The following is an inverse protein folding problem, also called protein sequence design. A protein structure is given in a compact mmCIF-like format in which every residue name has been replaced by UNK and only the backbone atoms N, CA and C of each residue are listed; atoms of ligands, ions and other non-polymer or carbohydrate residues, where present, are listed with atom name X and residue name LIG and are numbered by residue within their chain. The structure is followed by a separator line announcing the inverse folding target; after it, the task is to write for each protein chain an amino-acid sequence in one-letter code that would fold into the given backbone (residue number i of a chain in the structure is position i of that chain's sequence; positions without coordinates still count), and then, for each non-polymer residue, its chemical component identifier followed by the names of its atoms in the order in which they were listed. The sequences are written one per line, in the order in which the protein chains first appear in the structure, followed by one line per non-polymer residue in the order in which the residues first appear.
data_IF_230614100405
#
_entry.id   IF_230614100405
#
_cell.length_a   1.000
_cell.length_b   1.000
_cell.length_c   1.000
_cell.angle_alpha   90.00
_cell.angle_beta   90.00
_cell.angle_gamma   90.00
#
_symmetry.space_group_name_H-M   'P 1'
#
loop_
_entity.id
_entity.type
_entity.pdbx_description
1 polymer ?
#
# COMPACT_ATOMS: atom_id res chain seq x y z
N UNK A 1 20.05 29.14 -9.15
CA UNK A 1 20.76 29.03 -8.21
C UNK A 1 20.48 27.19 -7.89
N UNK A 2 21.32 26.43 -8.24
CA UNK A 2 21.28 25.26 -7.91
C UNK A 2 20.96 24.72 -6.51
N UNK A 3 19.87 24.28 -6.04
CA UNK A 3 19.93 23.36 -4.53
C UNK A 3 20.80 22.39 -5.01
N UNK A 4 21.60 21.93 -3.96
CA UNK A 4 22.36 21.28 -3.86
C UNK A 4 21.94 20.05 -3.46
N UNK A 5 21.60 18.79 -3.68
CA UNK A 5 20.94 18.05 -2.95
C UNK A 5 21.87 17.26 -1.79
N UNK A 6 21.59 18.20 -0.95
CA UNK A 6 22.10 17.00 0.55
C UNK A 6 22.00 16.21 1.01
N UNK A 7 22.63 15.08 0.39
CA UNK A 7 22.06 13.90 0.23
C UNK A 7 21.99 13.84 2.18
N UNK A 8 20.89 14.09 3.27
CA UNK A 8 20.78 13.72 4.34
C UNK A 8 20.84 12.31 4.09
N UNK A 9 21.85 11.87 4.36
CA UNK A 9 22.10 10.21 5.30
C UNK A 9 21.12 10.45 6.38
N UNK A 10 19.96 10.67 6.60
CA UNK A 10 19.44 10.34 7.16
C UNK A 10 19.12 9.02 7.54
N UNK A 11 19.84 8.49 8.92
CA UNK A 11 20.15 6.59 9.46
C UNK A 11 18.73 6.30 8.95
N UNK A 12 18.28 5.65 7.82
CA UNK A 12 17.59 4.43 7.95
C UNK A 12 17.44 3.89 8.93
N UNK A 13 17.04 4.39 10.06
CA UNK A 13 16.55 3.66 11.29
C UNK A 13 15.51 2.61 10.60
N UNK A 14 15.21 1.42 10.81
CA UNK A 14 14.56 0.51 10.27
C UNK A 14 12.94 0.67 10.84
N UNK A 15 13.16 1.56 11.75
CA UNK A 15 11.70 1.78 13.02
C UNK A 15 11.04 3.33 12.55
N UNK A 16 11.75 3.55 11.58
CA UNK A 16 11.11 5.24 11.59
C UNK A 16 10.04 5.10 10.61
N UNK A 17 8.78 5.44 10.77
CA UNK A 17 7.18 5.13 10.24
C UNK A 17 7.94 6.07 8.79
N UNK A 18 6.68 5.42 8.21
CA UNK A 18 6.92 6.83 6.83
C UNK A 18 6.47 8.01 6.53
N UNK A 19 6.04 8.43 8.08
CA UNK A 19 5.43 9.89 8.50
C UNK A 19 6.38 10.64 9.44
N UNK A 20 7.18 9.71 9.88
CA UNK A 20 8.54 10.25 10.98
C UNK A 20 8.68 11.67 10.50
N UNK A 21 9.06 12.32 9.65
CA UNK A 21 8.90 13.83 9.62
C UNK A 21 7.67 14.68 9.84
N UNK A 22 6.43 13.98 9.51
CA UNK A 22 5.23 14.92 9.28
C UNK A 22 5.02 14.82 11.66
N UNK A 23 5.36 13.77 12.29
CA UNK A 23 5.28 13.54 13.48
C UNK A 23 5.69 14.59 14.09
N UNK A 24 7.48 14.47 13.73
CA UNK A 24 8.41 15.41 14.31
C UNK A 24 8.45 16.61 14.26
N UNK A 25 7.66 17.43 13.25
CA UNK A 25 7.40 18.82 12.45
C UNK A 25 5.84 18.87 13.80
N UNK A 26 4.85 17.91 13.83
CA UNK A 26 3.89 17.83 14.95
C UNK A 26 4.19 18.33 15.71
N UNK A 27 5.33 16.75 16.59
CA UNK A 27 5.76 17.35 18.06
C UNK A 27 6.14 19.11 18.11
N UNK A 28 7.17 19.31 17.17
CA UNK A 28 7.67 20.49 17.38
C UNK A 28 6.97 21.66 17.65
N UNK A 29 5.92 21.55 16.51
CA UNK A 29 4.52 22.59 16.32
C UNK A 29 4.11 22.71 17.86
N UNK A 30 3.52 21.56 18.45
CA UNK A 30 2.85 21.56 19.72
C UNK A 30 3.85 21.70 21.06
N UNK A 31 5.19 21.85 20.77
CA UNK A 31 6.04 21.90 21.95
C UNK A 31 6.56 23.17 22.07
N UNK A 32 6.41 23.54 20.88
CA UNK A 32 7.57 24.83 20.68
C UNK A 32 9.32 24.72 20.42
N UNK A 33 9.47 23.19 21.19
CA UNK A 33 11.51 22.55 20.99
C UNK A 33 11.56 22.19 20.33
N UNK A 34 12.12 22.52 18.96
CA UNK A 34 13.08 22.35 17.82
C UNK A 34 14.61 21.76 18.27
N UNK A 35 14.97 20.46 17.75
CA UNK A 35 16.26 20.38 17.56
C UNK A 35 17.02 21.09 16.48
N UNK A 36 18.22 21.91 16.30
CA UNK A 36 18.86 22.26 15.01
C UNK A 36 19.79 21.55 14.40
N UNK A 37 19.03 20.48 13.92
CA UNK A 37 19.49 19.20 13.28
C UNK A 37 18.45 19.85 11.95
N UNK A 38 18.63 19.96 10.90
CA UNK A 38 17.51 21.02 9.85
C UNK A 38 17.39 19.70 8.90
N UNK A 39 16.75 18.77 9.31
CA UNK A 39 15.79 18.08 8.00
C UNK A 39 15.03 19.27 7.16
N UNK A 40 15.27 19.76 6.26
CA UNK A 40 14.37 20.84 5.36
C UNK A 40 13.15 20.83 4.83
N UNK A 41 12.45 19.55 5.25
CA UNK A 41 10.99 19.00 5.36
C UNK A 41 10.38 19.44 6.49
N UNK A 42 10.69 19.21 7.30
CA UNK A 42 10.49 19.60 8.81
C UNK A 42 10.61 21.12 9.14
N UNK A 43 11.52 21.53 8.95
CA UNK A 43 11.05 22.88 9.24
C UNK A 43 10.36 23.30 8.23
N UNK A 44 9.71 23.44 6.83
CA UNK A 44 8.94 23.61 6.08
C UNK A 44 7.41 23.47 6.43
N UNK A 45 7.74 22.22 6.72
CA UNK A 45 6.04 21.69 7.55
C UNK A 45 5.76 22.38 8.93
N UNK A 46 6.23 22.47 9.64
CA UNK A 46 6.76 23.47 11.14
C UNK A 46 6.20 25.13 10.62
N UNK A 47 6.52 25.42 9.73
CA UNK A 47 6.53 27.21 9.03
C UNK A 47 4.77 27.02 8.64
N UNK A 48 4.46 25.82 7.61
CA UNK A 48 3.67 25.94 7.25
C UNK A 48 1.88 25.80 8.67
N UNK A 49 2.15 24.96 9.63
CA UNK A 49 1.47 24.76 11.04
C UNK A 49 1.52 25.65 11.37
N UNK A 50 2.33 26.83 11.62
CA UNK A 50 2.47 28.15 12.36
C UNK A 50 1.32 28.83 11.64
N UNK A 51 2.02 29.49 10.50
CA UNK A 51 1.30 30.33 9.44
C UNK A 51 -0.33 29.75 9.58
N UNK A 52 -0.88 28.54 9.35
CA UNK A 52 -1.84 28.15 9.45
C UNK A 52 -2.62 28.91 10.59
N UNK A 53 -1.85 28.69 11.65
CA UNK A 53 -2.10 29.12 12.89
C UNK A 53 -3.12 30.14 13.22
N UNK A 54 -1.28 31.18 12.82
CA UNK A 54 -2.05 32.46 12.83
C UNK A 54 -2.77 32.71 11.74
N UNK A 55 -3.17 32.52 10.56
CA UNK A 55 -4.23 32.62 9.58
C UNK A 55 -4.42 31.67 8.85
N UNK A 56 -5.89 31.43 9.27
CA UNK A 56 -6.53 29.97 9.05
C UNK A 56 -6.83 30.05 7.38
N UNK A 57 -6.48 31.14 6.66
CA UNK A 57 -6.87 30.63 5.55
C UNK A 57 -5.46 31.04 4.59
N UNK A 58 -5.31 30.15 3.20
CA UNK A 58 -4.23 29.60 2.83
C UNK A 58 -3.40 30.71 2.08
N UNK A 59 -4.10 31.43 1.36
CA UNK A 59 -3.77 32.53 0.60
C UNK A 59 -2.24 33.47 0.93
N UNK A 60 -1.91 33.17 1.97
CA UNK A 60 -0.59 34.26 2.20
C UNK A 60 0.26 33.52 3.04
N UNK A 61 0.08 32.65 2.43
CA UNK A 61 1.71 31.65 2.30
C UNK A 61 2.61 32.18 1.44
N UNK A 62 3.96 32.20 1.95
CA UNK A 62 5.55 32.54 0.89
C UNK A 62 5.23 31.76 -0.17
N UNK A 63 5.21 31.66 -1.16
CA UNK A 63 5.24 30.98 -2.87
C UNK A 63 5.78 29.37 -2.75
N UNK A 64 7.08 29.61 -1.87
CA UNK A 64 7.68 28.32 -1.14
C UNK A 64 7.19 27.09 -0.61
N UNK A 65 5.97 27.49 0.59
CA UNK A 65 5.63 26.71 1.22
C UNK A 65 4.40 26.32 0.85
N UNK A 66 3.83 27.08 -0.59
CA UNK A 66 2.46 25.91 -1.25
C UNK A 66 2.36 24.94 -1.59
N UNK A 67 3.56 24.36 -2.13
CA UNK A 67 3.82 22.88 -2.55
C UNK A 67 3.12 21.80 -0.96
N UNK A 68 3.82 22.59 0.15
CA UNK A 68 3.94 21.85 1.33
C UNK A 68 2.48 21.52 1.83
N UNK A 69 1.60 23.27 1.92
CA UNK A 69 0.30 23.33 2.03
C UNK A 69 -0.61 22.33 1.85
N UNK A 70 -0.40 22.58 0.37
CA UNK A 70 -1.29 21.69 -0.28
C UNK A 70 -0.80 19.74 -0.20
N UNK A 71 -0.02 19.16 0.24
CA UNK A 71 0.45 18.32 0.49
C UNK A 71 0.00 17.91 1.95
N UNK A 72 -0.08 18.42 2.61
CA UNK A 72 -1.24 18.79 4.13
C UNK A 72 -2.19 18.54 3.59
N UNK A 73 -3.12 19.24 3.18
CA UNK A 73 -4.21 18.99 2.56
C UNK A 73 -4.49 17.87 2.28
N UNK A 74 -3.89 17.31 1.05
CA UNK A 74 -3.91 15.91 0.42
C UNK A 74 -4.07 14.92 1.52
N UNK A 75 -2.92 14.85 2.34
CA UNK A 75 -3.29 13.88 3.66
C UNK A 75 -4.44 13.71 4.72
N UNK A 76 -4.84 15.22 4.78
CA UNK A 76 -6.31 14.94 4.82
C UNK A 76 -7.41 14.92 4.23
N UNK A 77 -7.18 14.50 3.00
CA UNK A 77 -8.54 14.03 2.54
C UNK A 77 -8.52 12.70 2.65
N UNK A 78 -9.82 12.26 2.09
CA UNK A 78 -10.36 10.35 2.48
C UNK A 78 -9.20 9.40 2.04
N UNK A 79 -9.67 8.81 2.92
CA UNK A 79 -8.83 7.74 3.11
C UNK A 79 -7.96 6.99 1.82
N UNK A 80 -9.13 6.79 1.05
CA UNK A 80 -9.24 6.13 -0.48
C UNK A 80 -8.33 7.07 -1.39
N UNK A 81 -8.33 7.90 -1.73
CA UNK A 81 -7.19 8.61 -2.61
C UNK A 81 -5.70 8.75 -1.83
N UNK A 82 -5.49 8.85 -0.65
CA UNK A 82 -4.70 8.97 0.16
C UNK A 82 -3.75 7.38 -0.30
N UNK A 83 -4.74 6.07 -0.17
CA UNK A 83 -3.62 4.99 0.03
C UNK A 83 -3.27 4.69 -1.78
N UNK A 84 -4.28 5.83 -2.60
CA UNK A 84 -4.30 5.11 -4.18
C UNK A 84 -3.02 6.08 -4.67
N UNK A 85 -2.87 7.02 -3.57
CA UNK A 85 -1.43 8.16 -4.19
C UNK A 85 0.11 7.42 -3.41
N UNK A 86 -0.09 6.80 -2.10
CA UNK A 86 0.88 6.11 -1.96
C UNK A 86 1.44 4.60 -2.30
N UNK A 87 0.36 3.66 -2.94
CA UNK A 87 0.95 2.92 -3.76
C UNK A 87 1.31 2.93 -5.12
N UNK A 88 0.96 4.58 -5.82
CA UNK A 88 1.64 4.97 -6.65
C UNK A 88 3.68 5.13 -6.54
N UNK A 89 3.26 5.85 -5.40
CA UNK A 89 4.68 6.47 -4.67
C UNK A 89 5.45 4.62 -4.57
N UNK A 90 4.93 4.01 -4.38
CA UNK A 90 5.84 2.39 -4.10
C UNK A 90 5.93 1.96 -4.89
N UNK A 91 5.47 2.44 -6.22
CA UNK A 91 5.31 1.54 -7.30
C UNK A 91 6.45 2.22 -8.24
N UNK A 92 7.20 3.69 -7.88
CA UNK A 92 8.32 4.26 -8.17
C UNK A 92 7.71 5.14 -9.26
N UNK A 93 6.14 5.39 -9.34
CA UNK A 93 6.03 6.05 -10.60
C UNK A 93 6.64 7.83 -10.66
N UNK A 94 6.59 8.28 -11.60
CA UNK A 94 7.25 9.21 -11.89
C UNK A 94 6.11 11.01 -11.16
N UNK A 95 6.69 11.85 -10.58
CA UNK A 95 5.56 12.77 -9.66
C UNK A 95 5.14 13.54 -10.62
N UNK A 96 5.22 14.06 -11.81
CA UNK A 96 4.43 14.87 -13.16
C UNK A 96 3.15 13.66 -13.05
N UNK A 97 3.32 12.08 -13.53
CA UNK A 97 2.36 11.23 -13.68
C UNK A 97 1.36 11.44 -12.61
N UNK A 98 2.00 11.35 -11.78
CA UNK A 98 1.39 11.19 -10.53
C UNK A 98 0.26 12.57 -10.39
N UNK A 99 1.13 13.57 -10.14
CA UNK A 99 0.39 14.93 -9.97
C UNK A 99 -0.36 14.95 -11.09
N UNK A 100 -0.47 14.57 -12.48
CA UNK A 100 -1.42 14.44 -13.50
C UNK A 100 -2.76 14.06 -13.05
N UNK A 101 -2.70 12.87 -12.40
CA UNK A 101 -3.74 11.99 -11.62
C UNK A 101 -4.32 12.77 -10.72
N UNK A 102 -3.57 13.13 -9.86
CA UNK A 102 -4.53 13.47 -8.76
C UNK A 102 -4.84 15.12 -8.65
N UNK A 103 -4.60 15.84 -9.70
CA UNK A 103 -4.93 17.22 -10.16
C UNK A 103 -4.10 18.14 -9.46
N UNK A 104 -2.54 17.79 -9.21
CA UNK A 104 -1.96 19.24 -8.65
C UNK A 104 -0.64 18.73 -9.76
N UNK A 105 0.91 19.07 -8.60
CA UNK A 105 1.46 19.77 -9.04
C UNK A 105 3.05 19.02 -8.45
N UNK A 106 3.76 18.23 -9.79
CA UNK A 106 5.06 17.48 -8.99
C UNK A 106 5.39 17.93 -7.58
N UNK A 107 5.62 19.17 -7.52
CA UNK A 107 6.20 19.79 -5.95
C UNK A 107 5.01 19.33 -4.88
N UNK A 108 4.01 19.35 -5.16
CA UNK A 108 3.20 18.82 -4.13
C UNK A 108 3.35 17.54 -3.56
N UNK A 109 3.64 16.40 -5.01
CA UNK A 109 3.60 15.34 -4.68
C UNK A 109 5.50 14.38 -4.14
N UNK A 110 6.04 15.54 -4.52
CA UNK A 110 7.36 15.74 -4.07
C UNK A 110 7.07 16.10 -2.28
N UNK A 111 6.43 16.82 -2.31
CA UNK A 111 6.46 17.65 -0.60
C UNK A 111 5.76 16.19 0.25
N UNK A 112 4.89 15.56 -0.65
CA UNK A 112 3.81 14.66 -0.33
C UNK A 112 4.80 13.57 0.42
N UNK A 113 5.62 12.85 -0.56
CA UNK A 113 6.52 12.21 0.10
C UNK A 113 7.31 11.98 0.54
N UNK A 114 8.34 13.49 0.79
CA UNK A 114 9.28 13.63 1.66
C UNK A 114 8.46 13.24 3.26
N UNK A 115 7.13 13.93 3.12
CA UNK A 115 6.75 14.51 4.65
C UNK A 115 5.55 13.07 5.45
N UNK A 116 5.37 12.86 4.32
CA UNK A 116 4.15 11.68 4.96
C UNK A 116 4.98 10.20 4.15
N UNK A 117 5.68 10.06 3.32
CA UNK A 117 5.21 8.42 2.92
C UNK A 117 6.87 8.57 2.10
N UNK A 118 7.98 8.75 3.18
CA UNK A 118 9.03 8.39 2.49
C UNK A 118 9.93 7.02 2.58
N UNK A 119 9.30 6.34 1.05
CA UNK A 119 9.65 5.30 0.17
C UNK A 119 10.72 5.15 -0.73
N UNK A 120 10.81 6.82 -0.73
CA UNK A 120 11.92 6.57 -2.29
C UNK A 120 13.15 6.41 -2.59
N UNK A 121 13.87 6.27 -1.15
CA UNK A 121 15.15 5.60 -0.85
C UNK A 121 15.48 4.59 -1.57
N UNK A 122 16.99 4.06 -1.90
CA UNK A 122 17.32 2.85 -1.67
C UNK A 122 17.22 2.29 -0.47
N UNK A 123 16.35 0.55 -0.17
CA UNK A 123 16.14 0.38 0.82
C UNK A 123 14.93 0.95 1.55
N UNK A 124 15.21 2.08 1.49
CA UNK A 124 13.79 2.61 2.36
C UNK A 124 11.93 1.56 1.98
N UNK A 125 11.93 1.30 0.57
CA UNK A 125 10.90 0.54 -0.04
C UNK A 125 10.95 -0.94 0.94
N UNK A 126 12.09 -1.33 0.91
CA UNK A 126 12.30 -2.83 1.52
C UNK A 126 12.28 -2.42 2.97
N UNK A 127 13.03 -1.99 3.87
CA UNK A 127 12.32 -1.65 5.00
C UNK A 127 10.87 -1.04 5.41
N UNK A 128 10.32 -0.70 4.63
CA UNK A 128 8.77 -0.04 4.78
C UNK A 128 8.28 -1.64 4.77
N UNK A 129 7.97 -2.16 3.65
CA UNK A 129 7.75 -3.78 3.30
C UNK A 129 7.84 -4.67 4.78
N UNK A 130 9.21 -4.84 5.00
CA UNK A 130 9.65 -5.71 6.10
C UNK A 130 9.33 -5.21 7.38
N UNK A 131 9.04 -3.96 7.57
CA UNK A 131 7.77 -3.12 8.40
C UNK A 131 6.47 -3.49 8.86
N UNK A 132 5.90 -3.97 7.42
CA UNK A 132 4.54 -4.30 6.99
C UNK A 132 4.37 -6.04 7.46
N UNK A 133 5.37 -6.74 7.30
CA UNK A 133 5.33 -7.99 7.28
C UNK A 133 5.55 -8.63 8.52
N UNK A 134 6.32 -8.03 8.88
CA UNK A 134 7.46 -8.62 10.43
C UNK A 134 7.10 -7.65 11.50
N UNK A 135 6.71 -6.49 11.12
CA UNK A 135 6.60 -5.49 12.43
C UNK A 135 5.99 -5.58 13.61
N UNK A 136 4.61 -6.89 13.31
CA UNK A 136 3.95 -6.91 14.40
C UNK A 136 2.96 -6.04 15.50
N UNK A 137 3.17 -4.79 14.62
CA UNK A 137 2.51 -3.32 15.24
C UNK A 137 1.94 -2.75 13.15
N UNK A 138 1.05 -3.65 12.35
CA UNK A 138 0.73 -2.94 12.22
C UNK A 138 -0.25 -1.95 12.55
N UNK A 139 -0.73 -0.54 12.57
CA UNK A 139 -1.77 -0.03 13.54
C UNK A 139 -3.00 -0.51 13.61
N UNK A 140 -3.57 -0.69 14.73
CA UNK A 140 -4.63 -1.26 14.79
C UNK A 140 -5.78 -0.99 13.90
N UNK A 141 -6.01 -1.45 12.80
CA UNK A 141 -7.11 -1.06 11.65
C UNK A 141 -6.44 -1.81 10.28
N UNK A 142 -5.04 -1.86 10.46
CA UNK A 142 -4.77 -2.10 8.78
C UNK A 142 -4.50 -3.89 8.45
N UNK A 143 -5.62 -4.54 8.58
CA UNK A 143 -6.13 -5.54 8.36
C UNK A 143 -7.46 -6.10 7.25
N UNK A 144 -6.86 -5.77 6.32
CA UNK A 144 -8.19 -6.07 5.32
C UNK A 144 -8.53 -4.99 4.46
N UNK A 145 -7.99 -3.55 4.36
CA UNK A 145 -7.96 -2.41 3.82
C UNK A 145 -7.32 -2.73 2.18
N UNK A 146 -8.30 -2.21 1.44
CA UNK A 146 -8.06 -2.08 -0.16
C UNK A 146 -6.66 -1.61 -0.18
N UNK A 147 -6.41 -0.68 0.02
CA UNK A 147 -5.44 0.42 0.16
C UNK A 147 -4.25 -0.46 0.46
N UNK A 148 -4.17 -1.85 1.30
CA UNK A 148 -2.87 -2.69 1.65
C UNK A 148 -2.65 -3.76 0.47
N UNK A 149 -3.43 -4.02 -0.24
CA UNK A 149 -3.45 -4.73 -1.39
C UNK A 149 -3.28 -3.96 -2.72
N UNK A 150 -3.75 -2.89 -2.47
CA UNK A 150 -2.95 -1.70 -3.40
C UNK A 150 -1.28 -1.44 -3.17
N UNK A 151 -1.14 -1.14 -2.09
CA UNK A 151 0.05 -1.05 -1.69
C UNK A 151 1.41 -2.07 -2.29
N UNK A 152 1.09 -3.39 -1.79
CA UNK A 152 1.69 -4.69 -1.65
C UNK A 152 1.92 -4.91 -3.42
N UNK A 153 0.70 -4.95 -4.21
CA UNK A 153 0.76 -5.07 -5.36
C UNK A 153 1.18 -4.03 -6.39
N UNK A 154 1.75 -2.70 -6.06
CA UNK A 154 2.46 -1.83 -6.13
C UNK A 154 4.12 -2.10 -6.31
N UNK A 155 4.08 -2.53 -4.69
CA UNK A 155 5.24 -2.95 -4.20
C UNK A 155 6.20 -4.45 -5.64
N UNK A 156 5.25 -5.13 -5.94
CA UNK A 156 6.12 -6.58 -6.62
C UNK A 156 5.78 -6.10 -7.58
N UNK A 157 5.11 -5.58 -8.08
CA UNK A 157 4.16 -5.78 -10.09
C UNK A 157 4.69 -4.16 -10.44
N UNK A 158 4.92 -3.40 -9.92
CA UNK A 158 5.12 -1.90 -10.03
C UNK A 158 3.28 -1.17 -10.54
N UNK A 159 4.02 0.22 -11.46
CA UNK A 159 2.37 1.28 -11.22
C UNK A 159 1.73 0.68 -12.36
N UNK A 160 2.22 -0.19 -13.31
CA UNK A 160 0.84 -0.77 -14.17
C UNK A 160 -0.07 -1.34 -13.93
N UNK A 161 0.13 -1.89 -13.00
CA UNK A 161 -0.56 -3.08 -12.11
C UNK A 161 -1.72 -2.57 -10.95
N UNK A 162 -1.00 -1.07 -10.48
CA UNK A 162 -1.48 -0.33 -9.71
C UNK A 162 -2.79 0.41 -10.80
N UNK A 163 -2.59 1.12 -11.98
CA UNK A 163 -3.10 1.53 -12.63
C UNK A 163 -4.36 0.49 -12.81
N UNK A 164 -4.28 -0.73 -13.43
CA UNK A 164 -5.43 -1.79 -13.91
C UNK A 164 -6.03 -1.89 -12.62
N UNK A 165 -5.61 -2.88 -11.39
CA UNK A 165 -6.28 -2.27 -10.26
C UNK A 165 -7.07 -1.43 -10.07
N UNK A 166 -6.46 -0.38 -10.12
CA UNK A 166 -7.31 1.22 -9.97
C UNK A 166 -8.67 1.16 -10.76
N UNK A 167 -8.73 0.75 -12.08
CA UNK A 167 -9.13 1.14 -13.14
C UNK A 167 -10.59 -0.07 -13.22
N UNK A 168 -10.10 -1.51 -12.31
CA UNK A 168 -11.11 -2.35 -12.24
C UNK A 168 -12.15 -1.79 -10.72
N UNK A 169 -11.42 -1.15 -9.62
CA UNK A 169 -12.12 -0.57 -9.00
C UNK A 169 -12.78 0.65 -8.55
N UNK A 170 -12.78 1.33 -10.26
CA UNK A 170 -13.96 2.01 -10.26
C UNK A 170 -14.84 1.68 -11.79
N UNK A 171 -14.28 0.75 -11.70
CA UNK A 171 -14.89 0.39 -12.84
C UNK A 171 -16.26 -0.67 -11.78
N UNK A 172 -15.52 -1.70 -10.91
CA UNK A 172 -16.99 -2.53 -10.37
C UNK A 172 -17.45 -1.07 -9.71
N UNK A 173 -19.13 -1.50 -9.35
CA UNK A 173 -20.00 -0.50 -8.38
C UNK A 173 -18.96 -0.50 -7.08
N UNK A 174 -19.18 0.10 -6.44
CA UNK A 174 -18.52 0.05 -5.11
C UNK A 174 -19.52 -0.57 -3.89
N UNK A 175 -20.12 -1.64 -4.27
CA UNK A 175 -21.18 -2.29 -3.57
C UNK A 175 -20.21 -3.63 -3.51
N UNK A 176 -19.71 -3.90 -5.31
CA UNK A 176 -18.99 -5.09 -5.28
C UNK A 176 -17.44 -5.56 -4.66
N UNK A 177 -16.89 -4.28 -4.67
CA UNK A 177 -15.70 -4.17 -3.49
C UNK A 177 -15.57 -4.10 -2.26
N UNK A 178 -16.82 -3.48 -1.57
CA UNK A 178 -17.17 -3.58 -0.17
C UNK A 178 -18.21 -4.59 -0.23
N UNK A 179 -18.62 -6.09 -0.53
CA UNK A 179 -18.89 -7.19 -0.51
C UNK A 179 -17.65 -8.33 -1.13
N UNK A 180 -16.45 -7.68 -1.70
CA UNK A 180 -15.03 -8.61 -1.52
C UNK A 180 -14.32 -8.59 -0.26
N UNK A 181 -14.42 -7.21 0.33
CA UNK A 181 -13.19 -7.15 2.04
C UNK A 181 -14.10 -7.34 3.22
N UNK A 182 -15.63 -7.70 3.32
CA UNK A 182 -16.43 -8.22 4.36
C UNK A 182 -15.88 -9.40 5.13
N UNK A 183 -15.28 -9.10 6.47
CA UNK A 183 -15.08 -10.65 6.96
C UNK A 183 -16.04 -11.76 6.94
N UNK A 184 -17.15 -11.62 6.68
CA UNK A 184 -18.60 -12.41 7.01
C UNK A 184 -19.50 -12.59 5.84
N UNK A 185 -18.95 -12.60 4.63
CA UNK A 185 -19.78 -12.82 2.65
C UNK A 185 -20.46 -14.24 2.98
N UNK A 186 -21.60 -14.61 2.47
CA UNK A 186 -22.27 -16.00 1.98
C UNK A 186 -21.50 -16.39 1.01
N UNK A 187 -21.33 -18.04 0.81
CA UNK A 187 -20.83 -18.58 -0.02
C UNK A 187 -20.81 -17.99 -1.80
N UNK A 188 -21.91 -17.43 -2.42
CA UNK A 188 -22.34 -16.83 -3.44
C UNK A 188 -21.08 -15.58 -3.63
N UNK A 189 -20.70 -14.93 -2.52
CA UNK A 189 -19.78 -13.86 -2.90
C UNK A 189 -18.41 -14.34 -3.18
N UNK A 190 -18.21 -15.41 -2.87
CA UNK A 190 -16.42 -16.25 -3.32
C UNK A 190 -15.89 -15.82 -4.50
N UNK A 191 -17.15 -16.03 -5.76
CA UNK A 191 -16.52 -15.47 -7.29
C UNK A 191 -16.28 -14.39 -6.54
N UNK A 192 -16.79 -13.25 -7.00
CA UNK A 192 -16.06 -11.85 -7.14
C UNK A 192 -15.32 -11.98 -6.29
N UNK A 193 -15.02 -11.94 -4.96
CA UNK A 193 -13.50 -12.75 -4.13
C UNK A 193 -12.54 -13.08 -5.16
N UNK A 194 -12.69 -14.15 -5.88
CA UNK A 194 -11.68 -15.02 -6.35
C UNK A 194 -11.32 -14.30 -8.00
N UNK A 195 -12.34 -13.92 -8.34
CA UNK A 195 -12.17 -12.99 -10.21
C UNK A 195 -10.95 -11.68 -9.57
N UNK A 196 -11.30 -10.95 -8.10
CA UNK A 196 -10.89 -9.93 -7.60
C UNK A 196 -9.20 -10.46 -7.36
N UNK A 197 -9.54 -11.49 -6.90
CA UNK A 197 -7.89 -12.37 -6.12
C UNK A 197 -6.98 -13.01 -7.56
N UNK A 198 -7.94 -12.92 -8.25
CA UNK A 198 -6.93 -13.65 -9.64
C UNK A 198 -6.72 -12.49 -10.94
N UNK A 199 -7.63 -11.59 -10.92
CA UNK A 199 -6.95 -10.05 -11.35
C UNK A 199 -5.79 -9.34 -10.34
N UNK A 200 -5.91 -9.83 -9.24
CA UNK A 200 -4.75 -9.46 -7.84
C UNK A 200 -3.70 -10.63 -8.05
N UNK A 201 -3.61 -11.46 -8.78
CA UNK A 201 -2.38 -12.55 -8.83
C UNK A 201 -1.32 -11.65 -9.76
N UNK A 202 -0.12 -11.72 -9.19
CA UNK A 202 0.63 -11.36 -10.83
C UNK A 202 1.50 -12.52 -11.64
N UNK A 203 1.03 -12.28 -13.01
CA UNK A 203 1.41 -13.32 -13.96
C UNK A 203 2.51 -12.97 -14.25
N UNK A 204 3.54 -13.14 -13.48
CA UNK A 204 5.10 -13.20 -13.92
C UNK A 204 5.74 -14.31 -13.46
N UNK A 205 6.90 -14.77 -13.77
CA UNK A 205 7.89 -15.92 -14.10
C UNK A 205 8.30 -15.83 -12.22
N UNK A 206 7.83 -14.83 -11.37
CA UNK A 206 8.13 -15.27 -10.16
C UNK A 206 6.59 -15.93 -8.95
N UNK A 207 5.68 -16.56 -9.86
CA UNK A 207 4.53 -17.42 -9.59
C UNK A 207 5.43 -18.72 -8.74
N UNK A 208 6.52 -18.62 -8.59
CA UNK A 208 7.10 -19.47 -8.23
C UNK A 208 7.19 -19.54 -6.36
N UNK A 209 7.57 -18.11 -6.22
CA UNK A 209 7.47 -17.58 -4.67
C UNK A 209 6.18 -17.72 -3.92
N UNK A 210 5.24 -17.66 -5.03
CA UNK A 210 4.05 -17.60 -4.43
C UNK A 210 3.45 -18.89 -3.94
N UNK A 211 4.23 -19.91 -4.87
CA UNK A 211 3.26 -21.10 -4.43
C UNK A 211 4.50 -21.14 -3.70
N UNK A 212 5.62 -21.22 -3.03
CA UNK A 212 5.78 -21.34 -1.76
C UNK A 212 5.28 -20.98 -0.26
N UNK A 213 4.79 -19.68 -0.79
CA UNK A 213 4.17 -18.66 0.34
C UNK A 213 2.94 -19.79 0.34
N UNK A 214 2.06 -20.00 -0.33
CA UNK A 214 0.61 -20.71 -0.30
C UNK A 214 0.86 -21.89 0.25
N UNK A 215 1.78 -22.26 -0.32
CA UNK A 215 2.10 -24.30 0.01
C UNK A 215 2.00 -24.23 1.56
N UNK A 216 3.32 -22.98 2.23
CA UNK A 216 3.84 -23.16 3.25
C UNK A 216 3.19 -23.03 4.28
N UNK A 217 2.06 -21.52 4.10
CA UNK A 217 1.18 -21.10 5.05
C UNK A 217 -0.14 -22.19 5.16
N UNK A 218 -0.12 -22.44 3.85
CA UNK A 218 -1.30 -23.90 3.81
C UNK A 218 -1.15 -25.52 4.32
N UNK A 219 0.59 -25.65 4.30
CA UNK A 219 1.11 -26.88 5.20
C UNK A 219 1.41 -26.82 6.82
N UNK A 220 1.23 -25.49 7.33
CA UNK A 220 1.59 -24.85 8.87
C UNK A 220 0.19 -24.97 9.23
N UNK A 221 -0.79 -25.12 8.71
CA UNK A 221 -1.60 -25.15 10.10
C UNK A 221 -2.54 -23.63 9.77
N UNK A 222 -2.46 -22.83 9.21
CA UNK A 222 -3.54 -22.12 9.25
C UNK A 222 -4.76 -22.21 8.56
N UNK A 223 -5.58 -22.22 8.77
CA UNK A 223 -7.28 -23.01 8.64
C UNK A 223 -8.08 -22.07 7.34
N UNK A 224 -8.75 -22.50 6.59
CA UNK A 224 -8.74 -22.96 5.11
C UNK A 224 -10.05 -21.56 4.61
N UNK A 225 -9.74 -20.75 4.63
CA UNK A 225 -10.53 -19.85 3.77
C UNK A 225 -10.88 -19.97 2.22
N UNK A 226 -10.21 -20.54 1.60
CA UNK A 226 -10.29 -21.01 0.36
C UNK A 226 -10.49 -22.52 0.07
N UNK A 227 -11.88 -22.51 -0.54
CA UNK A 227 -12.18 -24.18 -0.97
C UNK A 227 -11.28 -24.33 -1.83
N UNK A 228 -11.23 -26.22 -2.02
CA UNK A 228 -10.30 -26.75 -3.10
C UNK A 228 -10.88 -26.51 -4.27
N UNK A 229 -12.01 -26.46 -4.66
CA UNK A 229 -12.92 -26.22 -6.09
C UNK A 229 -12.63 -24.86 -6.51
N UNK A 230 -11.97 -23.98 -5.54
CA UNK A 230 -11.11 -22.45 -5.65
C UNK A 230 -9.95 -22.58 -6.31
N UNK A 231 -9.17 -23.36 -5.75
CA UNK A 231 -7.90 -23.78 -5.95
C UNK A 231 -7.63 -24.33 -7.00
N UNK A 232 -8.66 -25.39 -7.35
CA UNK A 232 -8.83 -26.22 -8.59
C UNK A 232 -8.99 -25.44 -9.99
N UNK A 233 -9.92 -24.54 -9.97
CA UNK A 233 -10.44 -23.51 -10.85
C UNK A 233 -9.28 -22.81 -11.20
N UNK A 234 -7.94 -21.68 -10.60
CA UNK A 234 -6.84 -21.35 -10.44
C UNK A 234 -6.12 -22.30 -11.76
N UNK A 235 -5.88 -23.49 -11.34
CA UNK A 235 -5.13 -24.50 -11.81
C UNK A 235 -5.35 -24.50 -13.31
N UNK A 236 -6.33 -25.23 -13.63
CA UNK A 236 -7.23 -25.69 -14.83
C UNK A 236 -6.77 -23.93 -15.72
N UNK A 237 -7.05 -23.29 -15.65
CA UNK A 237 -6.73 -22.10 -16.20
C UNK A 237 -4.97 -21.83 -16.92
N UNK A 238 -4.46 -22.02 -15.40
CA UNK A 238 -3.10 -21.32 -15.57
C UNK A 238 -2.40 -22.23 -16.56
N UNK A 239 -2.41 -23.16 -17.20
CA UNK A 239 -2.00 -24.13 -17.61
C UNK A 239 -0.60 -24.73 -17.16
N UNK A 240 -1.11 -25.03 -15.92
CA UNK A 240 -0.11 -25.06 -14.51
C UNK A 240 0.07 -27.08 -14.99
N UNK A 241 1.32 -27.25 -14.72
CA UNK A 241 2.46 -28.54 -14.47
C UNK A 241 1.87 -29.46 -14.24
N UNK A 242 1.73 -31.35 -14.55
CA UNK A 242 0.67 -31.91 -14.39
C UNK A 242 0.57 -32.61 -12.99
N UNK A 243 2.40 -32.51 -12.40
CA UNK A 243 2.57 -33.06 -11.02
C UNK A 243 1.46 -32.27 -9.48
N UNK A 244 1.70 -31.18 -10.18
CA UNK A 244 0.80 -30.41 -8.92
C UNK A 244 -0.79 -30.56 -9.03
N UNK A 245 -1.41 -30.77 -10.26
CA UNK A 245 -2.80 -31.75 -10.84
C UNK A 245 -3.25 -32.43 -9.90
N UNK A 246 -2.17 -33.75 -9.78
CA UNK A 246 -2.17 -34.68 -9.11
C UNK A 246 -2.51 -34.28 -7.74
N UNK A 247 -1.39 -33.76 -7.17
CA UNK A 247 -1.37 -33.62 -5.65
C UNK A 247 -2.80 -33.02 -5.27
N UNK A 248 -3.14 -32.43 -6.00
CA UNK A 248 -3.89 -31.94 -5.52
C UNK A 248 -5.81 -32.50 -5.45
N UNK A 249 -5.80 -32.96 -6.59
CA UNK A 249 -6.72 -34.53 -6.82
C UNK A 249 -6.66 -35.35 -5.81
N UNK A 250 -5.64 -35.40 -5.03
CA UNK A 250 -5.44 -36.45 -3.95
C UNK A 250 -6.07 -36.19 -2.90
N UNK A 251 -5.64 -34.57 -2.45
CA UNK A 251 -5.96 -33.87 -1.07
C UNK A 251 -7.73 -33.74 -1.57
N UNK A 252 -8.04 -33.29 -2.58
CA UNK A 252 -9.40 -33.05 -2.63
C UNK A 252 -10.58 -34.43 -2.44
N UNK A 253 -9.65 -35.61 -2.73
CA UNK A 253 -10.17 -37.06 -2.45
C UNK A 253 -10.14 -37.07 -0.92
N UNK A 254 -9.17 -36.85 -0.50
CA UNK A 254 -9.58 -36.63 1.30
C UNK A 254 -10.26 -36.37 1.96
N UNK A 255 -10.31 -35.34 1.76
CA UNK A 255 -11.67 -34.07 1.92
C UNK A 255 -13.11 -34.88 1.78
N UNK A 256 -13.29 -35.31 0.55
CA UNK A 256 -14.33 -35.80 0.35
C UNK A 256 -14.98 -37.05 0.92
N UNK A 257 -13.57 -38.28 1.54
CA UNK A 257 -13.78 -39.18 2.20
C UNK A 257 -13.98 -38.73 3.68
N UNK A 258 -13.29 -37.54 4.36
CA UNK A 258 -13.41 -37.17 5.64
C UNK A 258 -14.78 -37.01 6.30
N UNK A 259 -16.01 -35.76 5.25
CA UNK A 259 -16.86 -35.51 5.13
C UNK A 259 -17.82 -36.97 5.04
N UNK A 260 -17.85 -37.68 4.38
CA UNK A 260 -18.25 -38.87 4.67
C UNK A 260 -18.69 -39.71 5.90
N UNK A 261 -17.82 -39.69 6.60
CA UNK A 261 -17.55 -40.69 7.88
C UNK A 261 -17.82 -39.87 9.29
N UNK A 262 -17.70 -38.70 9.09
CA UNK A 262 -18.91 -37.50 9.96
C UNK A 262 -20.45 -37.42 9.87
#
# INVERSE_FOLDING_TARGET
MTMRENTHTSRISPDNHPDWRWQKASRWYNTGVGTDTDDPWVIRAVAVLWALQARPTVPQLPAELYPTAQAIQLYARDALEKQLLEARLLAQQDDKEIAARCGTTPDVIAAYAALFFDVRGPGRKQVWLAGQFFGGTVPSGCHGQLGDALKQRAFFVGSQAVEELIEVMFTLDGRTVAACTAPDLPEESLMTRFELAIALLPFSHEGIVWRSIVRDGYMRGLQPCIPVAVAWTVLERAKISGKLRRQIKQLAKHQSQGNRMA
#
